data_IF_229842261561
#
_entry.id   IF_229842261561
#
_cell.length_a   1.000
_cell.length_b   1.000
_cell.length_c   1.000
_cell.angle_alpha   90.00
_cell.angle_beta   90.00
_cell.angle_gamma   90.00
#
_symmetry.space_group_name_H-M   'P 1'
#
loop_
_entity.id
_entity.type
_entity.pdbx_description
1 polymer ?
#
# COMPACT_ATOMS: atom_id res chain seq x y z
N UNK A 1 -14.30 25.61 -1.39
CA UNK A 1 -12.79 25.10 -1.33
C UNK A 1 -12.73 23.95 -1.24
N UNK A 2 -11.83 23.49 -2.36
CA UNK A 2 -11.28 22.22 -2.50
C UNK A 2 -10.48 21.34 -1.32
N UNK A 3 -10.11 21.82 -0.40
CA UNK A 3 -9.59 21.64 0.62
C UNK A 3 -9.53 21.16 1.60
N UNK A 4 -10.77 20.65 1.51
CA UNK A 4 -11.16 19.36 2.68
C UNK A 4 -11.47 18.37 1.93
N UNK A 5 -11.68 18.13 0.74
CA UNK A 5 -11.84 17.20 0.22
C UNK A 5 -10.25 16.24 -0.52
N UNK A 6 -9.41 17.51 -0.32
CA UNK A 6 -7.96 16.82 -0.95
C UNK A 6 -7.10 16.57 0.19
N UNK A 7 -7.71 16.98 1.57
CA UNK A 7 -7.16 16.95 2.43
C UNK A 7 -7.69 15.91 2.79
N UNK A 8 -8.81 15.36 3.02
CA UNK A 8 -9.31 13.87 3.30
C UNK A 8 -8.57 12.59 2.69
N UNK A 9 -8.30 12.98 0.85
CA UNK A 9 -7.66 12.00 0.32
C UNK A 9 -6.23 11.70 0.82
N UNK A 10 -5.74 12.87 1.04
CA UNK A 10 -3.98 13.06 1.17
C UNK A 10 -4.46 12.20 3.07
N UNK A 11 -4.88 12.06 3.70
CA UNK A 11 -5.20 11.69 5.00
C UNK A 11 -5.53 10.35 4.95
N UNK A 12 -6.14 9.68 3.79
CA UNK A 12 -6.86 8.26 3.74
C UNK A 12 -5.38 7.66 3.04
N UNK A 13 -4.51 8.88 2.39
CA UNK A 13 -3.22 7.54 1.48
C UNK A 13 -2.23 8.03 2.97
N UNK A 14 -2.19 8.75 3.76
CA UNK A 14 -1.11 8.37 5.19
C UNK A 14 -1.90 6.94 5.85
N UNK A 15 -2.82 6.85 6.00
CA UNK A 15 -3.77 5.94 6.83
C UNK A 15 -3.37 4.39 6.12
N UNK A 16 -3.58 4.79 5.14
CA UNK A 16 -2.84 3.67 4.39
C UNK A 16 -1.45 3.19 3.92
N UNK A 17 -0.59 4.02 3.71
CA UNK A 17 0.63 3.83 4.05
C UNK A 17 1.09 3.60 5.37
N UNK A 18 0.80 3.87 6.42
CA UNK A 18 1.14 4.02 8.08
C UNK A 18 0.34 2.01 7.91
N UNK A 19 -1.14 1.61 7.72
CA UNK A 19 -1.24 0.55 7.94
C UNK A 19 -0.82 -0.45 7.16
N UNK A 20 -0.11 -0.44 5.63
CA UNK A 20 1.00 -1.19 5.43
C UNK A 20 2.11 -1.19 5.74
N UNK A 21 2.64 0.22 6.24
CA UNK A 21 3.88 -0.25 7.40
C UNK A 21 3.93 -1.51 8.48
N UNK A 22 2.61 -0.94 9.25
CA UNK A 22 2.57 -1.96 10.15
C UNK A 22 2.97 -3.43 9.86
N UNK A 23 1.93 -3.99 8.72
CA UNK A 23 1.79 -5.17 8.71
C UNK A 23 2.83 -5.79 7.77
N UNK A 24 3.60 -4.54 7.42
CA UNK A 24 4.89 -5.69 6.81
C UNK A 24 5.57 -5.45 7.88
N UNK A 25 5.83 -4.58 8.72
CA UNK A 25 6.77 -4.90 9.94
C UNK A 25 6.28 -5.99 10.96
N UNK A 26 5.23 -6.36 10.98
CA UNK A 26 4.56 -7.61 11.66
C UNK A 26 4.67 -8.58 11.08
N UNK A 27 4.64 -8.71 9.02
CA UNK A 27 5.08 -9.73 8.91
C UNK A 27 6.56 -10.37 8.90
N UNK A 28 7.75 -9.18 8.54
CA UNK A 28 8.91 -9.30 8.69
C UNK A 28 9.35 -9.63 9.90
N UNK A 29 8.63 -9.19 11.57
CA UNK A 29 8.89 -10.00 12.26
C UNK A 29 8.59 -11.44 12.52
N UNK A 30 7.60 -11.62 12.60
CA UNK A 30 6.89 -13.41 12.69
C UNK A 30 8.40 -13.92 11.49
N UNK A 31 8.77 -13.52 10.31
CA UNK A 31 9.42 -14.07 9.38
C UNK A 31 10.96 -14.34 10.09
N UNK A 32 11.68 -13.01 11.06
CA UNK A 32 12.61 -13.78 11.21
C UNK A 32 12.91 -13.84 12.76
N UNK A 33 11.49 -14.82 13.24
CA UNK A 33 11.31 -15.41 14.12
C UNK A 33 11.82 -16.94 14.40
N UNK A 34 13.25 -17.13 15.12
CA UNK A 34 13.57 -18.47 15.19
C UNK A 34 12.56 -19.52 16.04
N UNK A 35 11.91 -19.95 15.62
CA UNK A 35 10.85 -21.01 15.71
C UNK A 35 11.32 -22.90 15.44
N UNK A 36 12.01 -22.82 16.90
CA UNK A 36 12.33 -24.31 17.52
C UNK A 36 11.14 -24.77 17.98
N UNK A 37 10.53 -25.43 16.93
CA UNK A 37 9.56 -26.79 17.25
C UNK A 37 10.08 -27.61 17.34
N UNK A 38 10.03 -29.22 18.37
CA UNK A 38 11.07 -30.26 18.40
C UNK A 38 9.88 -31.00 17.72
N UNK A 39 8.78 -31.11 16.93
CA UNK A 39 7.81 -31.82 16.33
C UNK A 39 8.02 -31.22 14.75
N UNK A 40 8.85 -32.43 14.13
CA UNK A 40 8.47 -32.21 12.66
C UNK A 40 7.54 -31.45 11.80
N UNK A 41 5.85 -31.92 12.39
CA UNK A 41 5.21 -31.07 11.45
C UNK A 41 4.60 -29.86 11.94
N UNK A 42 5.06 -29.48 12.97
CA UNK A 42 5.01 -28.09 13.39
C UNK A 42 5.76 -27.41 12.84
N UNK A 43 6.95 -27.88 13.14
CA UNK A 43 8.17 -26.61 12.56
C UNK A 43 7.71 -26.79 11.26
N UNK A 44 7.16 -27.93 10.27
CA UNK A 44 6.54 -27.16 8.76
C UNK A 44 5.42 -26.53 8.81
N UNK A 45 4.77 -26.37 9.55
CA UNK A 45 3.72 -25.68 9.58
C UNK A 45 4.04 -24.05 9.79
N UNK A 46 5.20 -23.95 10.16
CA UNK A 46 5.46 -22.36 10.81
C UNK A 46 6.45 -22.41 9.51
N UNK A 47 7.33 -22.80 9.05
CA UNK A 47 7.45 -22.65 8.04
C UNK A 47 6.56 -22.20 7.02
N UNK A 48 5.32 -23.06 6.69
CA UNK A 48 4.72 -22.71 5.74
C UNK A 48 3.49 -21.12 5.87
N UNK A 49 3.33 -20.98 6.95
CA UNK A 49 3.41 -19.43 7.49
C UNK A 49 4.04 -18.61 7.00
N UNK A 50 5.39 -18.60 7.63
CA UNK A 50 6.90 -17.38 7.01
C UNK A 50 6.08 -17.39 5.43
N UNK A 51 6.20 -18.65 4.77
CA UNK A 51 6.46 -18.71 3.31
C UNK A 51 5.25 -17.56 2.76
N UNK A 52 3.79 -17.86 3.21
CA UNK A 52 2.51 -17.20 2.97
C UNK A 52 3.22 -15.58 3.24
N UNK A 53 3.77 -14.91 4.72
CA UNK A 53 4.11 -13.98 4.87
C UNK A 53 4.76 -13.15 4.25
N UNK A 54 5.75 -13.77 3.29
CA UNK A 54 6.54 -13.23 2.39
C UNK A 54 5.99 -13.26 1.57
N UNK A 55 4.78 -13.43 1.30
CA UNK A 55 3.83 -13.10 -0.40
C UNK A 55 3.22 -11.95 0.28
N UNK A 56 2.33 -12.37 1.35
CA UNK A 56 1.88 -11.24 1.91
C UNK A 56 2.77 -9.66 1.51
N UNK A 57 3.80 -9.66 2.18
CA UNK A 57 4.52 -8.82 2.19
C UNK A 57 4.85 -8.18 0.54
N UNK A 58 4.72 -8.57 0.04
CA UNK A 58 5.18 -8.57 -1.45
C UNK A 58 4.16 -7.93 -2.07
N UNK A 59 2.53 -8.62 -1.56
CA UNK A 59 1.72 -7.97 -2.02
C UNK A 59 0.91 -6.60 -1.52
N UNK A 60 1.43 -6.13 -0.43
CA UNK A 60 1.13 -5.20 0.12
C UNK A 60 1.89 -4.11 -0.01
N UNK A 61 3.31 -4.28 -0.56
CA UNK A 61 4.20 -3.63 -1.68
C UNK A 61 3.83 -3.40 -2.67
N UNK A 62 3.00 -4.39 -3.29
CA UNK A 62 2.98 -4.24 -4.85
C UNK A 62 1.64 -3.36 -4.71
N UNK A 63 0.78 -3.32 -3.91
CA UNK A 63 -0.46 -2.68 -3.81
C UNK A 63 -0.17 -1.13 -3.29
N UNK A 64 1.02 -1.02 -2.49
CA UNK A 64 1.75 0.43 -2.20
C UNK A 64 1.83 0.95 -3.36
N UNK A 65 2.79 0.59 -4.02
CA UNK A 65 3.39 1.21 -5.36
C UNK A 65 1.98 1.37 -6.77
N UNK A 66 0.78 0.84 -6.27
CA UNK A 66 -0.10 0.49 -7.48
C UNK A 66 -0.85 2.01 -7.22
N UNK A 67 -0.77 2.04 -5.44
CA UNK A 67 -1.45 3.04 -4.80
C UNK A 67 -0.79 4.63 -5.45
N UNK A 68 0.40 4.65 -5.13
CA UNK A 68 1.38 5.47 -5.58
C UNK A 68 1.36 6.09 -6.96
N UNK A 69 1.16 5.15 -7.66
CA UNK A 69 1.16 5.43 -8.94
C UNK A 69 -0.03 5.85 -9.48
N UNK A 70 -1.32 5.33 -8.96
CA UNK A 70 -2.24 5.65 -9.34
C UNK A 70 -2.60 7.44 -8.46
N UNK A 71 -1.71 7.24 -7.70
CA UNK A 71 -2.18 8.59 -6.78
C UNK A 71 -1.05 10.14 -8.51
N UNK A 72 -0.47 9.81 -8.11
CA UNK A 72 0.96 10.46 -9.50
C UNK A 72 0.08 10.80 -10.57
N UNK A 73 -0.59 9.28 -11.64
CA UNK A 73 -0.88 9.17 -12.92
C UNK A 73 -2.40 10.24 -12.36
N UNK A 74 -2.79 10.26 -11.74
CA UNK A 74 -3.98 11.18 -11.21
C UNK A 74 -3.58 12.74 -10.83
N UNK A 75 -2.65 13.25 -10.53
CA UNK A 75 -2.22 14.58 -10.22
C UNK A 75 -1.62 14.90 -11.65
N UNK A 76 -0.91 14.18 -12.41
CA UNK A 76 -0.40 14.11 -13.81
C UNK A 76 -1.41 14.77 -14.61
N UNK A 77 -2.66 13.73 -14.63
CA UNK A 77 -3.44 13.86 -15.54
C UNK A 77 -3.70 15.19 -15.21
N UNK A 78 -4.82 15.76 -13.72
CA UNK A 78 -5.31 17.11 -13.89
C UNK A 78 -3.89 18.39 -13.99
N UNK A 79 -3.24 17.90 -13.69
CA UNK A 79 -2.13 19.20 -14.11
C UNK A 79 -2.14 19.06 -15.91
N UNK A 80 -2.61 18.19 -16.21
CA UNK A 80 -2.23 18.21 -17.95
C UNK A 80 -3.61 18.74 -18.86
N UNK A 81 -4.87 18.46 -18.17
CA UNK A 81 -6.06 18.49 -18.56
C UNK A 81 -6.29 20.42 -18.47
N UNK A 82 -6.78 20.94 -19.29
CA UNK A 82 -7.25 22.13 -19.47
C UNK A 82 -8.27 22.22 -18.26
N UNK A 83 -8.08 23.27 -17.57
CA UNK A 83 -9.29 24.06 -16.44
C UNK A 83 -10.35 24.01 -17.62
N UNK A 84 -11.61 23.86 -16.86
CA UNK A 84 -13.17 24.05 -16.79
C UNK A 84 -13.15 25.14 -17.54
N UNK A 85 -12.42 26.28 -17.37
CA UNK A 85 -12.57 27.35 -18.01
C UNK A 85 -11.97 27.27 -19.73
N UNK A 86 -10.52 26.58 -19.48
CA UNK A 86 -10.26 27.31 -20.52
C UNK A 86 -10.88 25.94 -21.86
N UNK A 87 -11.66 25.57 -21.17
CA UNK A 87 -12.12 24.24 -22.25
C UNK A 87 -13.32 24.64 -22.39
N UNK A 88 -14.26 25.82 -21.95
CA UNK A 88 -15.14 26.83 -22.03
C UNK A 88 -14.96 28.00 -22.69
N UNK A 89 -13.86 28.17 -22.95
CA UNK A 89 -13.51 29.69 -23.28
C UNK A 89 -12.66 29.28 -24.71
N UNK A 90 -13.03 28.06 -25.48
CA UNK A 90 -12.21 27.17 -26.37
C UNK A 90 -13.88 27.12 -27.02
N UNK A 91 -14.75 27.48 -26.96
CA UNK A 91 -16.53 27.54 -27.45
C UNK A 91 -16.39 28.54 -28.12
#
# INVERSE_FOLDING_TARGET
>A
MMNDEQQRINQDFKNFHEAAANAIAACEAFIAMDINAPQEPVQAIFMGYKAELVQAKASIRATQARANKAKQDAESFRDMMPTSQEFYDCE
#
